data_IF_774014527078
#
_entry.id   IF_774014527078
#
_cell.length_a   1.000
_cell.length_b   1.000
_cell.length_c   1.000
_cell.angle_alpha   90.00
_cell.angle_beta   90.00
_cell.angle_gamma   90.00
#
_symmetry.space_group_name_H-M   'P 1'
#
loop_
_entity.id
_entity.type
_entity.pdbx_description
1 polymer ?
#
# COMPACT_ATOMS: atom_id res chain seq x y z
N UNK A 1 -26.93 -2.21 0.59
CA UNK A 1 -25.63 -1.96 1.37
C UNK A 1 -25.11 -2.62 0.26
N UNK A 2 -23.67 -1.99 -0.04
CA UNK A 2 -22.83 -2.46 -1.24
C UNK A 2 -21.74 -3.36 -0.31
N UNK A 3 -21.83 -5.06 -0.90
CA UNK A 3 -20.76 -5.76 0.13
C UNK A 3 -19.44 -5.58 -0.16
N UNK A 4 -19.13 -4.57 0.55
CA UNK A 4 -17.58 -4.45 0.53
C UNK A 4 -16.55 -5.39 0.32
N UNK A 5 -16.13 -6.03 -0.83
CA UNK A 5 -15.20 -7.06 -0.56
C UNK A 5 -14.06 -7.70 0.05
N UNK A 6 -13.60 -8.33 0.42
CA UNK A 6 -12.29 -9.07 0.89
C UNK A 6 -11.68 -9.53 -0.17
N UNK A 7 -10.55 -9.31 -0.74
CA UNK A 7 -9.67 -10.03 -1.85
C UNK A 7 -8.63 -10.93 -1.18
N UNK A 8 -8.82 -12.17 -1.40
CA UNK A 8 -7.12 -12.33 -0.74
C UNK A 8 -6.29 -12.61 -1.89
N UNK A 9 -4.65 -12.49 -1.08
CA UNK A 9 -3.63 -12.33 -1.89
C UNK A 9 -2.57 -12.91 -1.86
N UNK A 10 -1.48 -13.33 -2.38
CA UNK A 10 -0.73 -14.09 -2.59
C UNK A 10 0.32 -13.40 -1.34
N UNK A 11 0.11 -12.57 -0.83
CA UNK A 11 0.57 -11.16 0.38
C UNK A 11 0.65 -11.48 1.41
N UNK A 12 -1.09 -11.82 1.49
CA UNK A 12 -2.56 -11.30 2.68
C UNK A 12 -3.63 -11.16 2.36
N UNK A 13 -4.09 -10.00 2.22
CA UNK A 13 -5.50 -9.40 1.92
C UNK A 13 -5.73 -7.73 1.77
N UNK A 14 -6.52 -7.56 0.61
CA UNK A 14 -7.33 -6.57 0.28
C UNK A 14 -9.21 -6.72 0.69
N UNK A 15 -9.38 -5.15 1.76
CA UNK A 15 -10.62 -4.94 2.29
C UNK A 15 -11.02 -3.35 1.73
N UNK A 16 -11.65 -3.86 0.69
CA UNK A 16 -12.16 -2.56 0.11
C UNK A 16 -12.95 -1.52 1.68
N UNK A 17 -13.04 -0.50 1.67
CA UNK A 17 -13.38 0.24 2.98
C UNK A 17 -14.53 1.20 2.33
N UNK A 18 -13.78 2.01 1.54
CA UNK A 18 -14.72 2.49 0.56
C UNK A 18 -14.16 2.92 -1.27
N UNK A 19 -15.23 3.05 -2.24
CA UNK A 19 -14.94 3.54 -3.42
C UNK A 19 -15.61 4.38 -4.37
N UNK A 20 -15.47 5.60 -4.47
CA UNK A 20 -16.33 6.56 -5.24
C UNK A 20 -15.75 6.87 -6.35
N UNK A 21 -16.24 7.71 -6.99
CA UNK A 21 -15.36 9.07 -7.81
C UNK A 21 -14.84 9.80 -7.70
N UNK A 22 -14.31 9.63 -6.53
CA UNK A 22 -13.19 10.74 -5.94
C UNK A 22 -12.13 9.94 -5.49
N UNK A 23 -12.24 8.84 -4.61
CA UNK A 23 -11.28 7.89 -4.13
C UNK A 23 -11.68 6.58 -3.65
N UNK A 24 -10.66 5.60 -3.67
CA UNK A 24 -10.71 4.54 -3.15
C UNK A 24 -9.93 4.50 -1.57
N UNK A 25 -10.67 4.09 -0.77
CA UNK A 25 -9.66 3.59 0.83
C UNK A 25 -9.74 2.13 0.40
N UNK A 26 -8.68 1.65 0.88
CA UNK A 26 -8.55 0.63 1.60
C UNK A 26 -8.07 -0.52 2.68
N UNK A 27 -8.12 -1.34 3.15
CA UNK A 27 -7.31 -1.91 4.43
C UNK A 27 -6.73 -2.98 4.25
N UNK A 28 -5.70 -2.90 3.89
CA UNK A 28 -4.58 -4.06 3.55
C UNK A 28 -3.96 -4.95 4.59
N UNK A 29 -3.85 -5.99 4.78
CA UNK A 29 -2.75 -6.96 5.65
C UNK A 29 -1.52 -6.96 4.45
N UNK A 30 -0.73 -7.44 5.15
CA UNK A 30 0.79 -7.80 4.45
C UNK A 30 1.34 -8.69 5.68
N UNK A 31 1.30 -9.75 5.51
CA UNK A 31 2.04 -10.84 6.01
C UNK A 31 3.87 -10.86 6.14
N UNK A 32 4.59 -11.09 7.10
CA UNK A 32 6.07 -11.08 7.15
C UNK A 32 6.31 -11.82 6.57
N UNK A 33 7.86 -11.06 5.47
CA UNK A 33 8.04 -11.86 4.09
C UNK A 33 7.47 -12.13 3.26
N UNK A 34 6.12 -11.38 3.13
CA UNK A 34 5.32 -11.01 1.64
C UNK A 34 5.63 -9.47 1.33
N UNK A 35 5.52 -9.25 0.17
CA UNK A 35 5.18 -8.15 -0.92
C UNK A 35 4.13 -8.51 -2.19
N UNK A 36 3.92 -6.85 -2.18
CA UNK A 36 2.99 -7.19 -3.29
C UNK A 36 4.28 -6.61 -4.56
N UNK A 37 3.85 -6.85 -5.90
CA UNK A 37 4.26 -6.28 -7.23
C UNK A 37 4.87 -5.16 -7.19
N UNK A 38 6.16 -4.66 -7.94
CA UNK A 38 6.78 -3.40 -8.15
C UNK A 38 5.35 -2.68 -9.21
N UNK A 39 5.19 -1.20 -8.06
CA UNK A 39 4.18 -1.03 -9.12
C UNK A 39 4.66 0.43 -9.27
N UNK A 40 3.50 1.26 -10.54
CA UNK A 40 3.79 2.15 -10.93
C UNK A 40 2.49 2.53 -11.41
N UNK A 41 1.99 3.89 -11.31
CA UNK A 41 0.84 4.52 -11.61
C UNK A 41 0.84 6.28 -12.40
N UNK A 42 0.62 6.20 -13.61
CA UNK A 42 0.53 7.21 -14.62
C UNK A 42 -0.24 8.38 -14.04
N UNK A 43 -1.51 8.11 -12.98
CA UNK A 43 -2.19 9.32 -12.75
C UNK A 43 -2.42 9.05 -11.26
N UNK A 44 -2.82 8.06 -10.32
CA UNK A 44 -3.40 7.12 -9.16
C UNK A 44 -1.58 8.22 -8.28
N UNK A 45 -2.00 8.98 -7.31
CA UNK A 45 -1.98 9.35 -6.15
C UNK A 45 -2.33 8.15 -4.79
N UNK A 46 -1.35 7.92 -4.35
CA UNK A 46 -1.71 7.12 -3.02
C UNK A 46 -1.23 7.71 -1.89
N UNK A 47 -1.87 7.36 -0.51
CA UNK A 47 -0.91 7.58 0.59
C UNK A 47 -1.24 6.68 1.70
N UNK A 48 0.06 5.99 2.43
CA UNK A 48 -0.41 4.80 3.34
C UNK A 48 0.06 4.95 4.81
N UNK A 49 -1.06 5.05 5.24
CA UNK A 49 -0.66 4.69 6.77
C UNK A 49 -0.41 3.73 7.45
N UNK A 50 0.45 3.38 8.32
CA UNK A 50 0.26 2.04 8.40
C UNK A 50 -0.37 1.59 10.12
N UNK A 51 -1.44 1.32 10.44
CA UNK A 51 -2.09 0.68 11.45
C UNK A 51 -1.06 0.01 12.52
N UNK A 52 -0.71 -1.07 12.20
CA UNK A 52 0.05 -2.34 13.04
C UNK A 52 1.50 -3.15 12.16
N UNK A 53 2.27 -3.19 13.34
CA UNK A 53 3.40 -3.82 12.63
C UNK A 53 4.45 -3.32 11.44
N UNK A 54 5.19 -3.56 10.63
CA UNK A 54 6.54 -2.88 10.14
C UNK A 54 6.52 -3.42 8.65
N UNK A 55 6.03 -2.17 8.03
CA UNK A 55 6.40 -2.30 6.43
C UNK A 55 7.47 -1.63 5.97
N UNK A 56 8.41 -2.14 5.09
CA UNK A 56 9.02 -1.88 3.97
C UNK A 56 8.48 -1.29 2.42
N UNK A 57 9.08 -0.16 2.72
CA UNK A 57 8.13 0.76 1.48
C UNK A 57 9.47 0.68 0.68
N UNK A 58 9.77 0.34 -0.54
CA UNK A 58 10.53 0.29 -1.25
C UNK A 58 10.50 1.22 -2.55
N UNK A 59 10.88 2.34 -2.79
CA UNK A 59 10.43 3.65 -3.89
C UNK A 59 11.42 4.19 -4.36
N UNK A 60 11.24 4.51 -5.49
CA UNK A 60 12.16 5.73 -6.86
C UNK A 60 11.77 5.77 -7.69
N UNK A 61 12.64 7.14 -8.22
CA UNK A 61 12.23 7.22 -9.76
C UNK A 61 12.53 6.85 -10.91
N UNK A 62 13.15 5.70 -10.36
CA UNK A 62 13.34 4.93 -11.35
C UNK A 62 13.92 3.04 -11.00
N UNK A 63 13.64 2.06 -11.81
CA UNK A 63 13.95 0.60 -10.97
C UNK A 63 15.44 0.52 -10.81
N UNK A 64 16.53 1.32 -11.11
CA UNK A 64 17.94 1.63 -10.90
C UNK A 64 18.19 2.47 -9.17
N UNK A 65 17.50 3.29 -8.94
CA UNK A 65 17.36 4.49 -7.88
C UNK A 65 16.35 3.99 -7.31
N UNK A 66 16.33 2.83 -6.62
CA UNK A 66 15.42 2.71 -4.89
C UNK A 66 15.94 2.54 -4.45
N UNK A 67 15.21 3.06 -2.91
CA UNK A 67 15.66 3.16 -1.90
C UNK A 67 14.39 2.45 -1.27
N UNK A 68 14.64 2.27 0.32
CA UNK A 68 14.12 1.09 0.91
C UNK A 68 13.61 2.20 2.55
N UNK A 69 12.85 2.31 3.06
CA UNK A 69 13.11 2.55 4.38
C UNK A 69 11.59 1.85 5.16
N UNK A 70 11.77 1.76 6.81
CA UNK A 70 10.82 1.20 7.63
C UNK A 70 9.85 2.25 8.08
N UNK A 71 8.56 1.54 7.92
CA UNK A 71 7.16 2.18 8.61
C UNK A 71 6.60 1.75 9.52
N UNK A 72 6.43 1.98 10.62
CA UNK A 72 5.93 1.35 11.44
C UNK A 72 4.19 2.46 11.83
N UNK A 73 3.83 1.42 13.26
CA UNK A 73 2.37 2.28 13.28
C UNK A 73 2.23 3.79 13.62
N UNK A 74 1.30 4.38 12.95
CA UNK A 74 1.59 5.73 12.88
C UNK A 74 2.27 6.38 11.94
N UNK A 75 3.24 5.54 11.31
CA UNK A 75 3.84 6.50 10.18
C UNK A 75 2.79 6.57 9.22
N UNK A 76 3.47 7.26 8.08
CA UNK A 76 2.70 7.69 6.69
C UNK A 76 3.31 8.10 5.65
N UNK A 77 3.19 7.18 4.39
CA UNK A 77 3.91 7.97 3.28
C UNK A 77 2.83 8.92 2.06
N UNK A 78 3.09 9.60 1.38
CA UNK A 78 2.30 9.96 0.31
C UNK A 78 3.25 9.42 -1.09
N UNK A 79 2.74 8.72 -1.87
CA UNK A 79 3.21 8.26 -3.39
C UNK A 79 2.27 9.22 -4.44
N UNK A 80 3.36 9.66 -4.82
CA UNK A 80 2.89 10.78 -5.84
C UNK A 80 2.95 9.90 -7.46
N UNK A 81 2.26 9.93 -8.30
CA UNK A 81 2.02 9.72 -9.79
C UNK A 81 3.63 9.52 -10.37
N UNK A 82 3.47 8.54 -11.29
CA UNK A 82 4.87 8.15 -11.32
C UNK A 82 6.35 7.74 -10.55
N UNK A 83 6.00 7.73 -9.29
CA UNK A 83 6.71 7.55 -8.12
C UNK A 83 6.84 5.79 -8.34
N UNK A 84 7.94 4.70 -8.87
CA UNK A 84 7.82 3.35 -8.88
C UNK A 84 7.79 3.06 -6.72
N UNK A 85 7.02 2.11 -6.73
CA UNK A 85 7.29 1.52 -5.16
C UNK A 85 6.58 0.24 -4.85
N UNK A 86 6.92 -0.39 -4.05
CA UNK A 86 5.87 -1.68 -3.18
C UNK A 86 6.24 -1.78 -1.48
N UNK A 87 5.67 -2.34 -1.11
CA UNK A 87 4.93 -2.77 -0.12
C UNK A 87 6.33 -3.96 0.35
N UNK A 88 6.43 -4.67 1.41
CA UNK A 88 6.62 -5.68 2.12
C UNK A 88 6.66 -5.86 3.67
N UNK A 89 5.95 -6.55 4.23
CA UNK A 89 5.72 -7.12 5.64
C UNK A 89 7.09 -7.81 6.32
N UNK A 90 7.75 -6.50 6.76
CA UNK A 90 8.77 -6.87 7.86
C UNK A 90 8.47 -8.04 9.12
N UNK A 91 7.17 -7.36 9.46
CA UNK A 91 6.45 -7.84 10.83
C UNK A 91 4.94 -8.61 9.95
N UNK A 92 4.15 -8.83 10.64
CA UNK A 92 2.20 -8.88 9.99
C UNK A 92 2.02 -7.54 10.36
N UNK A 93 1.58 -6.79 8.87
CA UNK A 93 1.32 -5.89 8.92
C UNK A 93 -0.51 -5.66 8.60
N UNK A 94 -0.58 -4.37 8.92
CA UNK A 94 -1.70 -3.87 8.87
C UNK A 94 -1.90 -2.50 8.23
N UNK A 95 -2.12 -2.02 7.31
CA UNK A 95 -1.99 -0.53 6.43
C UNK A 95 -3.39 0.14 6.04
N UNK A 96 -3.83 0.98 5.77
CA UNK A 96 -4.77 1.95 5.00
C UNK A 96 -3.78 2.44 3.86
N UNK A 97 -4.69 2.05 2.89
CA UNK A 97 -4.34 3.09 1.49
C UNK A 97 -5.67 3.74 1.00
N UNK A 98 -5.22 5.24 1.04
CA UNK A 98 -5.97 6.04 0.14
C UNK A 98 -5.71 6.56 -1.09
N UNK A 99 -6.52 6.28 -2.49
CA UNK A 99 -6.01 6.73 -3.60
C UNK A 99 -6.71 7.41 -4.24
N UNK A 100 -6.33 8.20 -5.05
CA UNK A 100 -7.51 8.86 -6.21
C UNK A 100 -7.47 8.08 -7.06
N UNK A 101 -8.60 8.52 -8.25
CA UNK A 101 -8.73 7.52 -9.20
C UNK A 101 -7.77 7.46 -10.14
#
# INVERSE_FOLDING_TARGET
MSEYKVIEKPWGREEVVEINDKYMVKKLTMWAGHRCSLQYHNFKKETIYVLSGVLKIVQGTSQDALEDKLYRAGDTITIPPGLIHRMEGVEDSVYLEASTP
#
